data_IF_572371766046
#
_entry.id   IF_572371766046
#
_cell.length_a   1.000
_cell.length_b   1.000
_cell.length_c   1.000
_cell.angle_alpha   90.00
_cell.angle_beta   90.00
_cell.angle_gamma   90.00
#
_symmetry.space_group_name_H-M   'P 1'
#
loop_
_entity.id
_entity.type
_entity.pdbx_description
1 polymer ?
#
# COMPACT_ATOMS: atom_id res chain seq x y z
N UNK A 1 -1.73 -17.84 13.67
CA UNK A 1 -0.82 -18.59 14.73
C UNK A 1 0.08 -19.33 14.48
N UNK A 2 1.36 -18.75 14.84
CA UNK A 2 3.16 -19.18 14.49
C UNK A 2 2.71 -20.53 14.71
N UNK A 3 3.27 -21.21 12.98
CA UNK A 3 3.25 -23.00 12.75
C UNK A 3 3.74 -23.82 14.69
N UNK A 4 3.04 -24.37 15.34
CA UNK A 4 3.62 -25.06 16.31
C UNK A 4 4.31 -25.80 16.27
N UNK A 5 4.66 -26.82 15.10
CA UNK A 5 5.85 -27.33 14.79
C UNK A 5 7.21 -26.64 14.88
N UNK A 6 6.87 -25.52 14.28
CA UNK A 6 8.30 -24.61 14.23
C UNK A 6 9.05 -23.84 15.54
N UNK A 7 8.11 -23.77 16.58
CA UNK A 7 8.44 -23.55 17.64
C UNK A 7 9.16 -24.77 18.51
N UNK A 8 8.22 -25.70 18.00
CA UNK A 8 8.62 -26.55 18.93
C UNK A 8 10.20 -27.59 17.98
N UNK A 9 10.40 -26.96 16.72
CA UNK A 9 11.87 -27.17 16.07
C UNK A 9 13.03 -26.36 17.16
N UNK A 10 12.79 -24.98 17.18
CA UNK A 10 13.11 -24.23 17.65
C UNK A 10 13.62 -24.61 18.73
N UNK A 11 12.69 -24.82 19.84
CA UNK A 11 13.14 -24.89 20.82
C UNK A 11 13.80 -26.28 21.58
N UNK A 12 13.78 -27.32 20.53
CA UNK A 12 14.39 -28.69 20.49
C UNK A 12 16.17 -28.49 20.27
N UNK A 13 16.33 -27.79 19.09
CA UNK A 13 17.58 -26.91 18.84
C UNK A 13 18.26 -26.00 19.41
N UNK A 14 17.98 -25.41 20.07
CA UNK A 14 18.07 -24.19 20.75
C UNK A 14 18.48 -24.38 22.40
N UNK A 15 19.71 -24.13 22.80
CA UNK A 15 20.35 -24.26 24.54
C UNK A 15 19.33 -22.66 24.79
N UNK A 16 19.34 -22.59 26.01
CA UNK A 16 18.71 -21.65 26.87
C UNK A 16 20.09 -20.71 26.67
N UNK A 17 19.86 -18.95 26.52
CA UNK A 17 20.73 -18.23 26.46
C UNK A 17 21.04 -17.70 27.49
N UNK A 18 22.24 -17.48 27.80
CA UNK A 18 22.75 -16.91 29.23
C UNK A 18 22.30 -15.54 28.79
N UNK A 19 21.49 -14.54 30.13
CA UNK A 19 21.23 -13.09 30.22
C UNK A 19 22.30 -12.62 29.51
N UNK A 20 23.35 -11.87 30.08
CA UNK A 20 24.85 -11.74 29.36
C UNK A 20 24.61 -11.89 27.99
N UNK A 21 24.85 -12.70 27.43
CA UNK A 21 24.84 -12.94 26.24
C UNK A 21 23.94 -12.51 25.30
N UNK A 22 22.31 -12.97 25.55
CA UNK A 22 21.26 -12.15 25.04
C UNK A 22 21.06 -10.96 25.17
N UNK A 23 21.58 -10.13 25.72
CA UNK A 23 21.89 -8.46 25.88
C UNK A 23 22.51 -8.36 24.11
N UNK A 24 23.92 -8.86 24.32
CA UNK A 24 24.49 -8.78 23.75
C UNK A 24 23.92 -8.82 21.94
N UNK A 25 23.78 -9.71 22.51
CA UNK A 25 22.98 -10.08 20.82
C UNK A 25 21.93 -9.51 20.34
N UNK A 26 21.02 -9.25 21.18
CA UNK A 26 19.86 -8.27 21.06
C UNK A 26 20.34 -6.98 20.27
N UNK A 27 21.79 -6.58 21.34
CA UNK A 27 22.06 -5.05 20.57
C UNK A 27 22.64 -5.23 19.33
N UNK A 28 23.27 -6.07 19.25
CA UNK A 28 23.85 -6.44 17.58
C UNK A 28 23.31 -6.88 16.68
N UNK A 29 21.87 -7.76 16.55
CA UNK A 29 20.99 -7.81 15.71
C UNK A 29 19.93 -6.31 15.39
N UNK A 30 19.92 -5.52 16.57
CA UNK A 30 19.14 -4.27 16.18
C UNK A 30 20.09 -3.27 15.71
N UNK A 31 21.49 -3.26 15.60
CA UNK A 31 22.25 -2.63 14.37
C UNK A 31 22.16 -3.09 12.94
N UNK A 32 22.40 -4.51 12.98
CA UNK A 32 22.05 -5.12 11.99
C UNK A 32 20.63 -4.83 10.82
N UNK A 33 19.74 -5.12 11.75
CA UNK A 33 18.19 -4.51 11.70
C UNK A 33 18.16 -3.20 11.12
N UNK A 34 18.84 -2.15 11.82
CA UNK A 34 18.45 -0.72 11.39
C UNK A 34 19.20 -0.71 10.03
N UNK A 35 20.78 -1.45 9.89
CA UNK A 35 21.38 -0.86 8.81
C UNK A 35 20.63 -1.71 7.75
N UNK A 36 20.62 -2.99 7.97
CA UNK A 36 19.28 -3.55 6.24
C UNK A 36 18.53 -2.88 6.07
N UNK A 37 17.63 -2.54 7.39
CA UNK A 37 16.04 -1.66 7.11
C UNK A 37 16.58 -0.14 6.45
N UNK A 38 17.70 0.17 6.70
CA UNK A 38 18.14 1.66 5.91
C UNK A 38 18.50 1.54 4.49
N UNK A 39 18.94 0.64 4.25
CA UNK A 39 19.60 0.43 2.79
C UNK A 39 18.22 0.22 1.84
N UNK A 40 17.12 -1.03 2.63
CA UNK A 40 16.17 -1.38 1.67
C UNK A 40 15.44 -0.38 1.83
N UNK A 41 15.49 0.65 2.46
CA UNK A 41 14.47 1.71 2.27
C UNK A 41 15.37 2.62 1.14
N UNK A 42 16.34 3.00 1.11
CA UNK A 42 16.83 3.77 0.13
C UNK A 42 16.89 3.10 -1.07
N UNK A 43 16.89 2.38 -1.16
CA UNK A 43 16.51 0.85 -2.30
C UNK A 43 15.03 1.44 -2.86
N UNK A 44 14.05 1.20 -1.75
CA UNK A 44 12.66 1.55 -2.29
C UNK A 44 12.85 3.21 -2.25
N UNK A 45 12.99 3.92 -1.98
CA UNK A 45 12.92 5.34 -2.57
C UNK A 45 13.33 5.79 -4.17
N UNK A 46 14.91 4.77 -4.21
CA UNK A 46 15.68 4.88 -5.88
C UNK A 46 14.61 3.94 -6.79
N UNK A 47 13.82 3.11 -6.42
CA UNK A 47 13.30 2.40 -7.00
C UNK A 47 12.00 3.22 -7.65
N UNK A 48 11.43 4.19 -6.73
CA UNK A 48 10.35 4.79 -6.52
C UNK A 48 10.81 6.03 -7.68
N UNK A 49 11.61 6.57 -7.36
CA UNK A 49 12.56 7.96 -8.19
C UNK A 49 12.40 7.38 -9.97
N UNK A 50 12.51 5.92 -10.33
CA UNK A 50 12.69 5.82 -11.37
C UNK A 50 11.39 5.12 -11.87
N UNK A 51 9.64 5.69 -10.97
CA UNK A 51 8.42 5.04 -12.01
C UNK A 51 8.59 3.68 -11.84
N UNK A 52 9.31 2.99 -10.81
CA UNK A 52 9.00 1.52 -10.26
C UNK A 52 8.00 1.34 -9.18
N UNK A 53 7.41 2.74 -8.77
CA UNK A 53 6.01 2.15 -7.70
C UNK A 53 5.18 1.89 -7.83
N UNK A 54 4.71 1.67 -8.92
CA UNK A 54 3.73 -0.15 -9.42
C UNK A 54 4.51 -1.15 -10.11
N UNK A 55 5.25 -1.57 -8.94
CA UNK A 55 6.22 -2.97 -9.64
C UNK A 55 5.24 -4.24 -10.16
N UNK A 56 3.92 -4.10 -9.96
CA UNK A 56 3.07 -4.95 -10.27
C UNK A 56 3.28 -4.65 -11.90
N UNK A 57 2.78 -3.21 -12.46
CA UNK A 57 2.80 -3.13 -13.97
C UNK A 57 4.36 -3.10 -14.93
N UNK A 58 5.21 -2.87 -14.00
CA UNK A 58 6.91 -2.87 -13.85
C UNK A 58 6.88 -4.23 -14.79
N UNK A 59 6.50 -5.08 -13.82
CA UNK A 59 6.94 -6.44 -14.04
C UNK A 59 6.20 -7.21 -15.19
N UNK A 60 5.22 -6.26 -15.38
CA UNK A 60 3.95 -6.84 -16.34
C UNK A 60 3.19 -7.96 -15.83
N UNK A 61 2.93 -7.93 -14.48
CA UNK A 61 1.72 -8.73 -13.87
C UNK A 61 0.70 -8.39 -13.89
N UNK A 62 0.25 -6.48 -14.00
CA UNK A 62 -0.71 -5.83 -14.73
C UNK A 62 -0.60 -5.34 -15.81
N UNK A 63 -1.76 -5.22 -16.40
CA UNK A 63 -2.33 -4.58 -18.02
C UNK A 63 -2.38 -3.31 -17.66
N UNK A 64 -2.18 -2.29 -18.81
CA UNK A 64 -2.72 -1.19 -18.89
C UNK A 64 -3.88 -0.44 -18.84
N UNK A 65 -4.60 -1.39 -18.85
CA UNK A 65 -5.89 -1.49 -18.87
C UNK A 65 -6.30 -1.36 -16.88
N UNK A 66 -5.49 -2.41 -16.37
CA UNK A 66 -6.00 -2.40 -15.31
C UNK A 66 -5.20 -1.13 -14.32
N UNK A 67 -4.38 -0.90 -14.81
CA UNK A 67 -3.40 0.39 -14.55
C UNK A 67 -4.15 1.71 -14.25
N UNK A 68 -5.19 1.36 -15.50
CA UNK A 68 -6.21 3.12 -15.79
C UNK A 68 -7.45 3.29 -14.98
N UNK A 69 -7.48 1.92 -14.32
CA UNK A 69 -8.50 1.70 -13.45
C UNK A 69 -8.64 2.28 -12.31
N UNK A 70 -9.26 3.08 -11.63
CA UNK A 70 -9.25 3.71 -10.10
C UNK A 70 -9.16 3.09 -9.20
N UNK A 71 -8.71 2.99 -8.08
CA UNK A 71 -8.52 2.21 -7.05
C UNK A 71 -10.19 1.64 -6.73
N UNK A 72 -10.97 2.99 -6.19
CA UNK A 72 -12.18 3.30 -5.58
C UNK A 72 -12.92 2.28 -6.69
N UNK A 73 -12.78 2.51 -8.07
CA UNK A 73 -13.24 1.09 -9.02
C UNK A 73 -13.40 0.07 -9.19
N UNK A 74 -11.52 -0.46 -8.77
CA UNK A 74 -11.46 -1.62 -8.13
C UNK A 74 -11.96 -2.41 -6.92
N UNK A 75 -11.78 -1.91 -6.10
CA UNK A 75 -12.63 -1.80 -4.79
C UNK A 75 -14.07 -2.16 -5.04
N UNK A 76 -14.78 -1.07 -5.27
CA UNK A 76 -16.25 -1.68 -5.89
C UNK A 76 -16.56 -3.01 -6.54
N UNK A 77 -16.12 -3.69 -7.77
CA UNK A 77 -15.85 -4.24 -8.36
C UNK A 77 -15.44 -5.57 -7.50
N UNK A 78 -14.59 -5.69 -6.64
CA UNK A 78 -13.77 -6.68 -5.98
C UNK A 78 -15.42 -7.10 -4.51
N UNK A 79 -15.93 -6.10 -3.99
CA UNK A 79 -16.52 -6.01 -3.01
C UNK A 79 -18.13 -6.49 -3.86
N UNK A 80 -18.34 -5.99 -5.04
CA UNK A 80 -19.41 -6.64 -5.65
C UNK A 80 -20.63 -5.37 -5.16
N UNK A 81 -20.38 -3.98 -5.00
CA UNK A 81 -21.13 -2.64 -4.39
C UNK A 81 -21.33 -2.04 -5.92
N UNK A 82 -22.69 -2.09 -6.34
CA UNK A 82 -23.62 -1.32 -7.22
C UNK A 82 -23.57 -0.29 -6.72
N UNK A 83 -23.48 0.67 -6.23
CA UNK A 83 -23.73 1.76 -6.37
C UNK A 83 -22.86 2.50 -4.74
N UNK A 84 -21.83 3.51 -5.24
CA UNK A 84 -20.88 3.55 -4.28
C UNK A 84 -20.59 5.27 -4.48
N UNK A 85 -20.31 6.00 -3.41
CA UNK A 85 -19.87 7.35 -3.62
C UNK A 85 -18.57 7.68 -3.16
N UNK A 86 -17.63 7.98 -4.31
CA UNK A 86 -16.16 8.50 -3.96
C UNK A 86 -15.96 9.66 -3.84
N UNK A 87 -15.14 9.93 -2.31
CA UNK A 87 -14.67 11.16 -1.93
C UNK A 87 -13.31 10.84 -2.23
N UNK A 88 -12.22 11.58 -3.53
CA UNK A 88 -10.97 12.05 -3.55
C UNK A 88 -10.59 12.59 -2.41
N UNK A 89 -9.54 12.74 -1.97
CA UNK A 89 -8.96 12.79 -0.86
C UNK A 89 -7.30 13.51 -1.46
N UNK A 90 -6.79 14.73 -1.06
CA UNK A 90 -5.21 14.78 -1.61
C UNK A 90 -4.95 15.94 -0.57
N UNK A 91 -4.15 15.20 0.43
CA UNK A 91 -3.35 15.93 1.59
C UNK A 91 -4.50 16.19 2.31
N UNK A 92 -4.89 17.59 2.81
CA UNK A 92 -6.14 17.93 3.67
C UNK A 92 -7.43 18.67 2.97
N UNK A 93 -7.65 18.54 1.69
CA UNK A 93 -8.52 18.97 0.96
C UNK A 93 -9.19 18.03 0.35
N UNK A 94 -10.36 18.01 0.14
CA UNK A 94 -11.50 17.09 -0.86
C UNK A 94 -11.42 17.80 -2.20
N UNK A 95 -10.79 16.90 -2.91
CA UNK A 95 -10.43 17.38 -4.39
C UNK A 95 -11.19 17.03 -5.38
N UNK A 96 -12.14 15.60 -5.25
CA UNK A 96 -13.23 15.74 -6.32
C UNK A 96 -14.32 14.44 -5.32
N UNK A 97 -15.09 14.27 -5.56
CA UNK A 97 -16.51 13.65 -5.75
C UNK A 97 -16.95 13.36 -6.85
N UNK A 98 -17.52 12.07 -6.93
CA UNK A 98 -17.76 11.25 -8.33
C UNK A 98 -18.87 9.71 -7.20
N UNK A 99 -19.66 9.20 -8.55
CA UNK A 99 -20.41 8.55 -7.56
C UNK A 99 -20.41 6.97 -9.02
N UNK A 100 -20.24 5.67 -8.52
CA UNK A 100 -19.84 5.03 -9.36
C UNK A 100 -21.02 4.41 -9.33
N UNK A 101 -22.36 4.29 -10.58
CA UNK A 101 -23.63 3.31 -10.64
C UNK A 101 -22.91 2.49 -11.42
N UNK A 102 -23.30 1.24 -11.40
CA UNK A 102 -23.03 -0.31 -12.17
C UNK A 102 -21.91 -0.50 -12.39
N UNK A 103 -20.74 0.24 -11.90
CA UNK A 103 -19.56 0.12 -12.14
C UNK A 103 -18.82 1.76 -13.47
N UNK A 104 -19.70 1.98 -13.45
CA UNK A 104 -19.96 3.45 -14.43
C UNK A 104 -19.00 4.50 -13.56
N UNK A 105 -18.15 5.25 -14.04
CA UNK A 105 -18.00 6.66 -13.25
C UNK A 105 -19.40 7.72 -13.38
N UNK A 106 -19.69 8.03 -12.86
CA UNK A 106 -20.59 9.43 -13.16
C UNK A 106 -20.21 10.38 -12.36
N UNK A 107 -19.27 11.80 -13.32
CA UNK A 107 -19.19 12.69 -12.48
C UNK A 107 -20.30 14.07 -12.09
N UNK A 108 -21.04 14.17 -11.39
CA UNK A 108 -21.42 15.76 -11.93
C UNK A 108 -20.44 17.10 -11.80
N UNK A 109 -21.15 17.85 -12.83
CA UNK A 109 -20.28 18.65 -13.23
C UNK A 109 -20.45 19.79 -12.28
N UNK A 110 -19.22 20.59 -11.85
CA UNK A 110 -18.80 21.39 -10.44
C UNK A 110 -19.73 22.48 -10.72
N UNK A 111 -20.33 23.14 -9.47
CA UNK A 111 -21.26 24.39 -9.54
C UNK A 111 -20.64 25.30 -9.99
N UNK A 112 -19.60 25.37 -9.72
CA UNK A 112 -18.25 26.83 -9.77
C UNK A 112 -17.86 27.25 -11.37
N UNK A 113 -18.03 25.98 -12.24
CA UNK A 113 -18.00 26.51 -13.89
C UNK A 113 -19.30 27.36 -14.66
N UNK A 114 -20.46 27.08 -13.93
CA UNK A 114 -21.79 27.51 -14.47
C UNK A 114 -22.19 28.72 -13.82
N UNK A 115 -21.40 29.47 -12.86
CA UNK A 115 -21.47 30.55 -12.76
C UNK A 115 -20.90 31.65 -13.52
N UNK A 116 -19.55 31.37 -13.63
CA UNK A 116 -18.35 32.16 -14.97
C UNK A 116 -18.86 32.12 -16.38
N UNK A 117 -19.71 30.97 -16.68
CA UNK A 117 -20.26 30.88 -18.01
C UNK A 117 -21.55 32.03 -17.98
N UNK A 118 -22.07 32.35 -17.46
CA UNK A 118 -23.38 32.98 -17.63
C UNK A 118 -22.94 34.74 -16.96
N UNK A 119 -22.05 34.97 -16.61
CA UNK A 119 -21.77 36.23 -16.85
C UNK A 119 -20.60 36.53 -18.05
#
# INVERSE_FOLDING_TARGET
MIHKWWYVFIRKRTKPIPEDTAVVWKKRLSIAYGLLTWNAFGLMIYSISQGKADWAHYYGLKSDEEKAISPAKSWTQILGIKNAKVYRISGLTKTDEYEIIDGEEVRKPDIKETEELLD
#
